data_IF_143555421324
#
_entry.id   IF_143555421324
#
_cell.length_a   1.000
_cell.length_b   1.000
_cell.length_c   1.000
_cell.angle_alpha   90.00
_cell.angle_beta   90.00
_cell.angle_gamma   90.00
#
_symmetry.space_group_name_H-M   'P 1'
#
loop_
_entity.id
_entity.type
_entity.pdbx_description
1 polymer ?
#
# COMPACT_ATOMS: atom_id res chain seq x y z
N UNK A 1 7.71 -0.72 -22.36
CA UNK A 1 6.22 -1.19 -21.82
C UNK A 1 6.97 -2.17 -20.89
N UNK A 2 6.01 -2.25 -20.49
CA UNK A 2 6.35 -2.94 -18.86
C UNK A 2 5.72 -3.82 -18.78
N UNK A 3 6.78 -4.96 -18.34
CA UNK A 3 6.31 -6.11 -18.85
C UNK A 3 5.93 -6.88 -17.13
N UNK A 4 5.76 -5.74 -16.56
CA UNK A 4 5.09 -6.16 -15.17
C UNK A 4 3.91 -6.93 -15.23
N UNK A 5 4.15 -7.71 -13.82
CA UNK A 5 2.56 -8.50 -13.23
C UNK A 5 1.79 -7.39 -12.38
N UNK A 6 0.63 -7.23 -12.34
CA UNK A 6 -0.18 -6.79 -10.88
C UNK A 6 -1.12 -7.02 -10.70
N UNK A 7 -0.81 -6.95 -8.95
CA UNK A 7 -1.66 -7.77 -8.31
C UNK A 7 -2.47 -6.75 -7.66
N UNK A 8 -4.07 -6.63 -6.97
CA UNK A 8 -4.47 -5.91 -5.58
C UNK A 8 -4.40 -6.37 -4.82
N UNK A 9 -3.87 -6.27 -3.53
CA UNK A 9 -3.75 -6.90 -2.26
C UNK A 9 -4.71 -5.74 -1.48
N UNK A 10 -5.26 -6.43 -0.32
CA UNK A 10 -6.20 -5.83 0.76
C UNK A 10 -5.12 -5.65 2.24
N UNK A 11 -5.09 -4.65 2.78
CA UNK A 11 -4.42 -4.54 3.74
C UNK A 11 -4.83 -3.70 4.91
N UNK A 12 -4.71 -3.90 6.15
CA UNK A 12 -5.41 -3.23 7.43
C UNK A 12 -4.23 -2.81 8.30
N UNK A 13 -3.86 -1.76 8.40
CA UNK A 13 -3.09 -1.17 9.60
C UNK A 13 -3.96 -0.01 10.05
N UNK A 14 -2.67 0.30 11.42
CA UNK A 14 -3.29 1.76 12.05
C UNK A 14 -1.99 2.35 12.51
N UNK A 15 -1.85 3.37 12.16
CA UNK A 15 -0.38 4.28 12.75
C UNK A 15 0.33 4.50 11.88
N UNK A 16 1.36 5.38 11.77
CA UNK A 16 2.42 5.71 11.13
C UNK A 16 3.62 4.44 10.83
N UNK A 17 3.85 3.97 12.28
CA UNK A 17 4.78 2.76 11.71
C UNK A 17 4.44 1.92 11.59
N UNK A 18 2.98 1.24 11.24
CA UNK A 18 2.84 0.13 10.10
C UNK A 18 2.42 0.73 8.82
N UNK A 19 2.26 1.78 8.53
CA UNK A 19 2.64 2.51 7.25
C UNK A 19 4.01 2.43 6.81
N UNK A 20 4.70 3.00 7.66
CA UNK A 20 6.15 2.48 6.98
C UNK A 20 6.36 1.40 6.82
N UNK A 21 5.96 0.00 7.34
CA UNK A 21 6.55 -0.81 7.20
C UNK A 21 5.57 -1.84 6.13
N UNK A 22 4.68 -0.84 6.13
CA UNK A 22 3.77 -1.71 4.59
C UNK A 22 4.45 -1.36 3.46
N UNK A 23 4.98 -0.09 3.56
CA UNK A 23 5.30 0.70 2.49
C UNK A 23 7.19 0.31 2.24
N UNK A 24 7.77 -0.20 2.89
CA UNK A 24 9.00 -0.69 3.34
C UNK A 24 9.02 -2.07 3.07
N UNK A 25 7.59 -2.76 3.40
CA UNK A 25 7.71 -3.89 2.64
C UNK A 25 7.52 -4.39 1.21
N UNK A 26 6.95 -3.82 0.69
CA UNK A 26 6.95 -3.64 -0.96
C UNK A 26 7.88 -3.55 -1.56
N UNK A 27 8.61 -2.08 -1.52
CA UNK A 27 9.60 -1.80 -1.82
C UNK A 27 10.97 -2.56 -2.29
N UNK A 28 10.86 -3.21 -0.88
CA UNK A 28 12.17 -4.51 -0.49
C UNK A 28 11.70 -5.60 -0.93
N UNK A 29 10.97 -5.45 -1.27
CA UNK A 29 11.04 -7.12 -2.14
C UNK A 29 11.01 -6.89 -3.40
N UNK A 30 10.69 -5.94 -4.03
CA UNK A 30 11.25 -5.82 -5.31
C UNK A 30 9.71 -5.08 -6.06
N UNK A 31 8.76 -4.65 -5.66
CA UNK A 31 7.59 -4.25 -5.99
C UNK A 31 7.55 -2.49 -6.18
N UNK A 32 6.54 -2.51 -6.25
CA UNK A 32 5.85 -0.91 -6.45
C UNK A 32 4.64 -0.81 -5.90
N UNK A 33 4.20 0.26 -5.25
CA UNK A 33 2.74 0.44 -5.09
C UNK A 33 2.38 1.47 -5.94
N UNK A 34 1.44 1.27 -6.42
CA UNK A 34 0.44 2.29 -7.84
C UNK A 34 -0.31 3.24 -7.06
N UNK A 35 -1.57 2.64 -6.64
CA UNK A 35 -2.38 3.32 -6.01
C UNK A 35 -2.83 2.71 -4.60
N UNK A 36 -3.80 3.85 -3.66
CA UNK A 36 -4.92 2.66 -2.39
C UNK A 36 -6.27 3.41 -3.09
N UNK A 37 -6.75 2.29 -2.20
CA UNK A 37 -8.17 2.20 -2.95
C UNK A 37 -8.70 1.94 -1.64
N UNK A 38 -10.49 2.71 -1.01
CA UNK A 38 -10.99 2.67 0.03
C UNK A 38 -12.30 2.69 -0.57
N UNK A 39 -13.02 1.81 -0.04
CA UNK A 39 -14.70 2.24 0.50
C UNK A 39 -14.89 2.92 1.49
N UNK A 40 -15.55 4.22 0.56
CA UNK A 40 -16.11 5.03 1.40
C UNK A 40 -17.82 5.35 1.67
N UNK A 41 -18.63 5.02 2.54
CA UNK A 41 -19.76 4.91 2.87
C UNK A 41 -20.58 5.95 2.13
N UNK A 42 -19.97 7.18 1.66
CA UNK A 42 -20.60 7.79 1.18
C UNK A 42 -20.28 8.49 -0.26
N UNK A 43 -19.03 8.20 -0.74
CA UNK A 43 -19.06 8.44 -2.04
C UNK A 43 -18.51 7.25 -2.58
N UNK A 44 -18.26 6.13 -2.09
CA UNK A 44 -17.73 4.76 -2.80
C UNK A 44 -16.17 4.62 -2.96
N UNK A 45 -15.66 4.19 -4.17
CA UNK A 45 -14.65 4.17 -3.83
C UNK A 45 -13.41 5.18 -4.34
N UNK A 46 -13.28 5.51 -2.98
CA UNK A 46 -11.88 6.85 -3.33
C UNK A 46 -10.99 5.88 -3.34
N UNK A 47 -9.81 7.06 -4.64
CA UNK A 47 -9.08 6.23 -5.07
C UNK A 47 -7.39 7.08 -5.16
N UNK A 48 -6.26 6.86 -4.41
CA UNK A 48 -5.31 8.28 -4.41
C UNK A 48 -4.05 7.58 -5.17
N UNK A 49 -3.54 7.99 -6.24
CA UNK A 49 -2.36 7.77 -6.31
C UNK A 49 -0.96 7.79 -5.81
N UNK A 50 -0.37 7.04 -5.89
CA UNK A 50 0.92 6.57 -5.19
C UNK A 50 2.16 6.66 -5.55
N UNK A 51 2.20 5.66 -6.51
CA UNK A 51 3.74 5.74 -7.65
C UNK A 51 4.86 5.11 -6.52
N UNK A 52 4.88 4.58 -5.56
CA UNK A 52 6.05 4.97 -4.67
C UNK A 52 7.05 3.07 -5.23
N UNK A 53 7.58 2.92 -5.31
CA UNK A 53 8.87 2.49 -6.15
C UNK A 53 10.18 2.52 -5.46
N UNK A 54 10.55 3.09 -4.26
CA UNK A 54 11.49 3.22 -3.75
C UNK A 54 11.26 3.51 -2.13
N UNK A 55 12.52 3.45 -1.37
CA UNK A 55 12.51 3.83 -0.11
C UNK A 55 12.21 5.51 -0.05
N UNK A 56 12.80 5.90 -1.01
CA UNK A 56 13.06 7.75 -0.40
C UNK A 56 11.85 8.19 -1.14
N UNK A 57 10.37 7.14 -2.13
CA UNK A 57 9.62 7.81 -2.72
C UNK A 57 8.59 7.55 -1.54
N UNK A 58 8.38 6.14 -0.32
CA UNK A 58 7.71 5.98 0.70
C UNK A 58 7.98 6.75 1.46
N UNK A 59 9.76 7.53 1.69
CA UNK A 59 9.83 8.59 2.91
C UNK A 59 8.97 9.59 2.59
N UNK A 60 8.80 9.60 1.10
CA UNK A 60 8.11 11.39 0.96
C UNK A 60 6.82 11.52 1.38
N UNK A 61 6.30 10.22 1.04
CA UNK A 61 5.14 10.31 1.03
C UNK A 61 4.36 10.34 2.74
N UNK A 62 5.61 9.51 3.86
CA UNK A 62 5.13 9.55 4.58
C UNK A 62 5.11 10.89 5.47
N UNK A 63 6.29 11.60 5.21
CA UNK A 63 6.35 13.00 5.69
C UNK A 63 5.24 13.83 5.03
N UNK A 64 4.71 13.43 3.91
CA UNK A 64 3.64 14.10 3.48
C UNK A 64 2.15 13.94 4.18
N UNK A 65 2.48 12.25 4.55
CA UNK A 65 1.02 11.78 5.11
C UNK A 65 1.24 12.53 6.57
N UNK A 66 2.24 13.02 6.99
CA UNK A 66 2.64 13.47 8.92
C UNK A 66 2.04 15.13 8.72
N UNK A 67 2.06 15.70 7.68
CA UNK A 67 1.73 16.99 7.70
C UNK A 67 0.27 17.02 7.10
N UNK A 68 -0.55 16.12 6.93
CA UNK A 68 -1.85 16.04 6.31
C UNK A 68 -2.04 14.75 6.58
N UNK A 69 -2.46 14.84 8.49
CA UNK A 69 -2.93 14.02 8.97
C UNK A 69 -4.28 13.32 8.30
N UNK A 70 -5.15 14.09 8.01
CA UNK A 70 -6.01 13.77 7.44
C UNK A 70 -6.39 13.55 6.16
N UNK A 71 -5.50 13.32 5.43
CA UNK A 71 -5.10 13.51 3.87
C UNK A 71 -5.23 12.06 3.82
N UNK A 72 -5.17 11.03 4.72
CA UNK A 72 -4.96 9.64 4.55
C UNK A 72 -6.20 9.10 4.32
N UNK A 73 -6.79 8.68 2.70
CA UNK A 73 -7.61 7.82 2.12
C UNK A 73 -8.19 6.80 3.32
N UNK A 74 -7.11 5.80 3.97
CA UNK A 74 -7.48 4.93 4.71
C UNK A 74 -7.87 4.94 5.65
N UNK A 75 -7.83 6.21 6.66
CA UNK A 75 -8.72 6.78 7.86
C UNK A 75 -10.33 6.75 7.75
N UNK A 76 -10.70 6.89 6.36
CA UNK A 76 -12.18 6.87 6.57
C UNK A 76 -12.38 5.20 6.28
N UNK A 77 -11.84 4.39 6.66
CA UNK A 77 -12.21 2.63 6.74
C UNK A 77 -11.99 2.47 7.96
N UNK A 78 -11.34 2.92 9.10
CA UNK A 78 -10.61 2.24 10.13
C UNK A 78 -9.37 1.45 9.62
N UNK A 79 -8.68 1.83 8.60
CA UNK A 79 -7.43 1.10 8.04
C UNK A 79 -7.42 0.29 6.96
N UNK A 80 -8.79 -0.43 6.67
CA UNK A 80 -8.62 -1.58 5.40
C UNK A 80 -8.65 -0.41 4.18
N UNK A 81 -7.53 -1.04 3.48
CA UNK A 81 -7.41 -0.44 2.09
C UNK A 81 -6.71 -1.34 0.83
N UNK A 82 -7.07 -1.01 -0.08
CA UNK A 82 -6.85 -2.01 -0.93
C UNK A 82 -5.53 -1.50 -1.87
N UNK A 83 -4.32 -2.32 -1.89
CA UNK A 83 -3.31 -1.25 -2.75
C UNK A 83 -3.08 -2.09 -4.15
N UNK A 84 -2.73 -1.41 -5.45
CA UNK A 84 -2.42 -1.83 -6.51
C UNK A 84 -1.17 -2.02 -6.84
N UNK A 85 -0.71 -3.22 -6.73
CA UNK A 85 1.13 -3.46 -7.05
C UNK A 85 1.33 -3.96 -7.96
N UNK A 86 2.67 -3.54 -8.41
CA UNK A 86 3.38 -3.78 -9.76
C UNK A 86 4.86 -4.46 -9.22
N UNK A 87 4.99 -5.77 -10.15
CA UNK A 87 6.54 -6.23 -9.87
C UNK A 87 6.74 -6.51 -11.30
N UNK A 88 7.81 -6.97 -11.55
CA UNK A 88 8.55 -7.81 -12.67
C UNK A 88 8.39 -9.19 -12.72
N UNK A 89 7.52 -9.62 -11.85
CA UNK A 89 7.22 -10.99 -11.92
C UNK A 89 6.50 -11.49 -10.81
N UNK A 90 5.50 -12.33 -10.99
CA UNK A 90 4.99 -12.69 -10.24
C UNK A 90 5.69 -13.73 -8.67
N UNK A 91 6.39 -14.68 -8.66
CA UNK A 91 7.40 -14.67 -7.57
C UNK A 91 7.81 -13.45 -6.69
N UNK A 92 7.85 -12.05 -7.04
CA UNK A 92 8.00 -11.01 -6.06
C UNK A 92 6.85 -10.46 -5.83
N UNK A 93 5.28 -10.92 -6.45
CA UNK A 93 4.30 -10.33 -5.41
C UNK A 93 4.17 -11.61 -4.40
N UNK A 94 4.58 -12.48 -4.97
CA UNK A 94 4.23 -13.88 -3.51
C UNK A 94 5.28 -13.61 -2.56
N UNK A 95 6.44 -13.08 -2.71
CA UNK A 95 7.35 -12.48 -1.67
C UNK A 95 6.40 -11.19 -0.92
N UNK A 96 6.23 -10.15 -1.54
CA UNK A 96 5.25 -9.01 -0.94
C UNK A 96 4.22 -9.97 -0.24
N UNK A 97 3.24 -10.71 -0.49
CA UNK A 97 2.12 -11.15 0.13
C UNK A 97 2.69 -11.95 0.98
N UNK A 98 3.33 -12.54 0.97
CA UNK A 98 3.97 -13.34 2.75
C UNK A 98 4.27 -12.53 3.54
N UNK A 99 5.31 -11.52 3.01
CA UNK A 99 6.32 -10.54 4.11
C UNK A 99 5.08 -9.96 4.40
N UNK A 100 3.96 -8.97 3.43
CA UNK A 100 2.70 -8.33 4.57
C UNK A 100 2.01 -9.00 5.64
N UNK A 101 1.24 -10.73 4.87
CA UNK A 101 1.28 -11.37 6.06
C UNK A 101 1.59 -11.18 7.36
N UNK A 102 3.05 -11.69 7.75
CA UNK A 102 3.80 -11.84 8.38
C UNK A 102 3.55 -10.88 8.91
N UNK A 103 3.83 -9.56 8.89
CA UNK A 103 4.07 -8.07 9.83
C UNK A 103 2.20 -8.34 9.93
N UNK A 104 1.26 -8.88 9.80
CA UNK A 104 0.11 -8.86 9.89
C UNK A 104 -0.55 -7.72 9.56
N UNK A 105 -0.29 -7.45 8.91
CA UNK A 105 -0.78 -6.27 7.49
C UNK A 105 -1.42 -6.98 6.64
N UNK A 106 -1.28 -7.93 5.85
CA UNK A 106 -2.57 -8.51 4.65
C UNK A 106 -3.93 -8.64 5.74
N UNK A 107 -4.57 -8.48 4.66
CA UNK A 107 -6.29 -8.29 5.25
C UNK A 107 -6.89 -9.30 4.58
N UNK A 108 -7.42 -11.05 5.49
CA UNK A 108 -7.72 -11.58 4.58
C UNK A 108 -9.36 -11.80 4.94
N UNK A 109 -10.44 -12.19 4.76
CA UNK A 109 -11.55 -12.55 5.54
C UNK A 109 -11.63 -13.54 6.02
#
# INVERSE_FOLDING_TARGET
TMQGCREIVACCHTGEEQLRQELYCVVDNGASLLDVTVENPLYGELTGQLHIASRYDADRFIEKAHEFPDGLVSRTTGGVHLHTLCAPNRECLARVRAALAKLGILYEK
#
